data_IF_836697123324
#
_entry.id   IF_836697123324
#
_cell.length_a   1.000
_cell.length_b   1.000
_cell.length_c   1.000
_cell.angle_alpha   90.00
_cell.angle_beta   90.00
_cell.angle_gamma   90.00
#
_symmetry.space_group_name_H-M   'P 1'
#
loop_
_entity.id
_entity.type
_entity.pdbx_description
1 polymer ?
#
# COMPACT_ATOMS: atom_id res chain seq x y z
N UNK A 1 -10.14 -3.16 23.74
CA UNK A 1 -11.48 -2.91 23.14
C UNK A 1 -11.10 -3.34 21.48
N UNK A 2 -12.40 -4.63 21.65
CA UNK A 2 -11.99 -4.88 20.10
C UNK A 2 -12.75 -4.23 18.81
N UNK A 3 -11.59 -4.35 17.51
CA UNK A 3 -11.91 -3.28 16.29
C UNK A 3 -11.93 -4.04 15.18
N UNK A 4 -13.41 -4.52 14.31
CA UNK A 4 -12.64 -4.93 12.76
C UNK A 4 -12.01 -3.82 12.17
N UNK A 5 -11.15 -4.28 11.34
CA UNK A 5 -10.57 -3.43 10.65
C UNK A 5 -10.68 -4.18 8.63
N UNK A 6 -11.16 -3.25 8.02
CA UNK A 6 -11.61 -3.23 6.63
C UNK A 6 -10.93 -2.99 5.99
N UNK A 7 -10.78 -3.45 4.90
CA UNK A 7 -10.12 -3.00 3.65
C UNK A 7 -10.69 -3.52 2.16
N UNK A 8 -11.23 -3.17 1.95
CA UNK A 8 -11.96 -2.74 0.73
C UNK A 8 -11.57 -2.60 -0.67
N UNK A 9 -11.94 -3.86 -1.56
CA UNK A 9 -11.62 -3.32 -3.27
C UNK A 9 -12.77 -3.63 -4.00
N UNK A 10 -12.28 -3.23 -5.24
CA UNK A 10 -13.82 -3.39 -6.41
C UNK A 10 -14.15 -4.92 -6.27
N UNK A 11 -13.63 -6.37 -6.15
CA UNK A 11 -13.86 -7.44 -6.11
C UNK A 11 -13.48 -8.64 -4.94
N UNK A 12 -13.13 -7.44 -3.97
CA UNK A 12 -12.65 -8.46 -2.92
C UNK A 12 -12.40 -7.48 -1.35
N UNK A 13 -12.76 -8.04 -0.39
CA UNK A 13 -13.09 -7.66 1.06
C UNK A 13 -11.58 -8.22 2.25
N UNK A 14 -11.15 -7.61 2.72
CA UNK A 14 -10.07 -8.10 3.61
C UNK A 14 -10.30 -7.40 5.18
N UNK A 15 -10.51 -8.62 5.75
CA UNK A 15 -11.02 -7.97 7.40
C UNK A 15 -10.21 -8.94 8.59
N UNK A 16 -10.06 -8.22 9.84
CA UNK A 16 -9.74 -8.54 11.04
C UNK A 16 -9.93 -8.42 11.94
N UNK A 17 -10.48 -8.84 12.65
CA UNK A 17 -10.95 -8.84 14.59
C UNK A 17 -9.56 -8.88 15.33
N UNK A 18 -9.36 -8.32 15.95
CA UNK A 18 -8.30 -7.41 16.69
C UNK A 18 -8.64 -6.82 18.46
N UNK A 19 -7.51 -7.05 19.23
CA UNK A 19 -7.99 -6.28 19.83
C UNK A 19 -6.26 -5.18 20.20
N UNK A 20 -7.31 -3.99 20.51
CA UNK A 20 -6.25 -2.72 20.22
C UNK A 20 -4.98 -2.27 21.61
N UNK A 21 -5.27 -2.95 22.68
CA UNK A 21 -4.82 -3.13 23.52
C UNK A 21 -3.10 -3.85 23.62
N UNK A 22 -4.16 -5.55 23.61
CA UNK A 22 -3.21 -6.69 23.62
C UNK A 22 -2.32 -6.64 22.47
N UNK A 23 -2.83 -6.47 21.04
CA UNK A 23 -3.17 -7.00 19.62
C UNK A 23 -2.76 -7.90 19.53
N UNK A 24 -3.88 -8.89 20.13
CA UNK A 24 -4.34 -10.20 19.75
C UNK A 24 -5.15 -9.87 18.87
N UNK A 25 -4.87 -10.76 17.62
CA UNK A 25 -5.69 -11.11 16.05
C UNK A 25 -6.53 -12.36 16.50
N UNK A 26 -7.60 -11.63 16.77
CA UNK A 26 -9.12 -13.27 17.11
C UNK A 26 -9.07 -13.84 15.76
N UNK A 27 -9.28 -13.29 14.84
CA UNK A 27 -9.83 -13.63 13.51
C UNK A 27 -9.34 -12.76 12.42
N UNK A 28 -8.76 -13.40 11.20
CA UNK A 28 -8.88 -12.49 9.78
C UNK A 28 -9.69 -13.28 8.68
N UNK A 29 -9.36 -12.65 7.61
CA UNK A 29 -9.92 -13.37 6.26
C UNK A 29 -10.38 -12.48 5.29
N UNK A 30 -11.00 -13.03 4.12
CA UNK A 30 -11.04 -12.34 3.02
C UNK A 30 -12.00 -12.96 2.06
N UNK A 31 -12.65 -12.43 1.31
CA UNK A 31 -13.87 -12.42 0.61
C UNK A 31 -13.37 -11.75 -0.72
N UNK A 32 -13.30 -13.22 -1.51
CA UNK A 32 -12.53 -12.96 -3.16
C UNK A 32 -13.95 -13.07 -4.39
N UNK A 33 -13.92 -12.34 -5.24
CA UNK A 33 -14.35 -12.51 -6.42
C UNK A 33 -15.79 -12.01 -6.03
N UNK A 34 -15.64 -11.10 -5.46
CA UNK A 34 -17.16 -10.75 -5.08
C UNK A 34 -17.92 -9.82 -6.78
N UNK A 35 -19.39 -10.08 -6.87
CA UNK A 35 -19.82 -9.65 -8.27
C UNK A 35 -19.27 -10.63 -9.21
N UNK A 36 -18.38 -11.53 -8.71
CA UNK A 36 -18.03 -12.66 -10.10
C UNK A 36 -18.43 -13.61 -9.48
N UNK A 37 -18.56 -15.00 -10.48
CA UNK A 37 -18.62 -15.86 -10.37
C UNK A 37 -17.14 -17.24 -9.69
N UNK A 38 -17.35 -17.76 -8.49
CA UNK A 38 -16.66 -18.31 -7.83
C UNK A 38 -16.11 -17.70 -7.01
N UNK A 39 -17.05 -17.08 -6.17
CA UNK A 39 -16.74 -16.22 -5.04
C UNK A 39 -16.27 -16.93 -3.65
N UNK A 40 -15.49 -16.94 -2.78
CA UNK A 40 -15.77 -17.36 -1.48
C UNK A 40 -15.01 -16.55 -0.47
N UNK A 41 -15.22 -17.39 0.69
CA UNK A 41 -14.70 -16.80 1.81
C UNK A 41 -13.61 -16.86 2.84
N UNK A 42 -12.20 -16.71 2.71
CA UNK A 42 -11.46 -17.46 3.38
C UNK A 42 -11.32 -16.86 4.68
N UNK A 43 -11.61 -17.62 5.98
CA UNK A 43 -11.40 -17.48 7.06
C UNK A 43 -10.28 -18.16 8.18
N UNK A 44 -10.08 -17.84 9.12
CA UNK A 44 -8.91 -18.18 10.25
C UNK A 44 -8.93 -17.42 11.50
N UNK A 45 -9.19 -17.96 12.57
CA UNK A 45 -9.65 -17.76 14.06
C UNK A 45 -7.83 -17.79 14.46
N UNK A 46 -8.01 -17.25 15.52
CA UNK A 46 -6.74 -17.20 16.59
C UNK A 46 -6.35 -18.90 17.00
N UNK A 47 -5.10 -19.30 16.24
CA UNK A 47 -4.64 -20.82 16.87
C UNK A 47 -5.41 -21.85 15.76
N UNK A 48 -6.56 -21.52 14.90
CA UNK A 48 -7.14 -22.58 14.00
C UNK A 48 -6.50 -22.44 12.71
N UNK A 49 -6.70 -23.33 12.07
CA UNK A 49 -6.57 -23.66 10.33
C UNK A 49 -7.36 -22.86 9.58
N UNK A 50 -6.98 -22.10 8.36
CA UNK A 50 -7.40 -21.22 7.41
C UNK A 50 -8.31 -22.54 6.77
N UNK A 51 -9.90 -21.97 7.14
CA UNK A 51 -10.72 -22.42 5.72
C UNK A 51 -11.35 -21.69 4.92
N UNK A 52 -11.44 -22.37 3.95
CA UNK A 52 -12.23 -21.83 2.58
C UNK A 52 -13.69 -21.97 2.20
N UNK A 53 -14.60 -20.96 2.62
CA UNK A 53 -16.07 -21.00 2.38
C UNK A 53 -16.40 -20.84 0.96
N UNK A 54 -16.92 -21.44 0.70
CA UNK A 54 -17.39 -21.48 -1.21
C UNK A 54 -18.56 -20.80 -0.90
N UNK A 55 -19.29 -19.47 -1.38
CA UNK A 55 -20.36 -19.03 -0.85
C UNK A 55 -20.56 -17.71 -2.41
N UNK A 56 -21.78 -17.81 -2.24
CA UNK A 56 -22.16 -16.55 -3.57
C UNK A 56 -22.14 -15.10 -2.71
N UNK A 57 -21.26 -14.41 -3.13
CA UNK A 57 -21.19 -12.95 -3.03
C UNK A 57 -21.52 -12.25 -4.18
N UNK A 58 -22.60 -12.00 -4.61
CA UNK A 58 -23.52 -10.91 -5.69
C UNK A 58 -22.70 -9.47 -5.57
N UNK A 59 -22.63 -8.72 -4.54
CA UNK A 59 -22.01 -7.74 -3.65
C UNK A 59 -21.46 -7.49 -2.34
N UNK A 60 -20.82 -6.50 -2.13
CA UNK A 60 -20.39 -6.23 -0.72
C UNK A 60 -20.94 -6.49 0.66
N UNK A 61 -22.62 -5.57 0.36
CA UNK A 61 -23.43 -5.75 1.36
C UNK A 61 -23.77 -7.19 2.25
N UNK A 62 -23.34 -8.44 0.92
CA UNK A 62 -23.95 -9.85 1.36
C UNK A 62 -22.16 -10.74 1.80
N UNK A 63 -20.89 -10.26 1.48
CA UNK A 63 -20.15 -10.21 1.82
C UNK A 63 -19.39 -9.90 3.49
N UNK A 64 -20.40 -8.37 3.53
CA UNK A 64 -20.42 -7.76 5.12
C UNK A 64 -21.19 -8.98 5.81
N UNK A 65 -22.11 -9.26 5.63
CA UNK A 65 -23.38 -10.22 6.23
C UNK A 65 -22.65 -11.08 6.45
N UNK A 66 -21.88 -11.94 5.86
CA UNK A 66 -21.42 -13.39 5.99
C UNK A 66 -20.36 -12.95 6.83
N UNK A 67 -19.45 -11.76 6.95
CA UNK A 67 -18.16 -11.61 7.35
C UNK A 67 -18.91 -11.51 9.10
N UNK A 68 -19.66 -10.25 9.31
CA UNK A 68 -20.43 -10.30 10.80
C UNK A 68 -20.58 -11.49 11.17
N UNK A 69 -21.48 -12.82 10.56
CA UNK A 69 -22.35 -13.54 10.88
C UNK A 69 -21.38 -15.07 11.58
N UNK A 70 -19.99 -15.05 10.77
CA UNK A 70 -18.92 -15.76 10.98
C UNK A 70 -18.58 -15.57 12.67
N UNK A 71 -18.27 -13.48 12.10
CA UNK A 71 -17.47 -13.11 13.69
C UNK A 71 -18.15 -13.04 14.81
N UNK A 72 -19.62 -13.34 14.94
CA UNK A 72 -20.75 -13.84 15.94
C UNK A 72 -20.32 -15.07 16.92
N UNK A 73 -19.61 -15.69 16.09
CA UNK A 73 -19.53 -17.65 16.96
C UNK A 73 -18.08 -17.33 17.65
N UNK A 74 -17.51 -16.16 17.21
CA UNK A 74 -16.27 -16.03 18.17
C UNK A 74 -16.46 -15.44 19.29
N UNK A 75 -17.42 -14.64 19.53
CA UNK A 75 -18.22 -14.16 20.92
C UNK A 75 -17.22 -13.15 21.62
N UNK A 76 -16.39 -12.03 20.63
CA UNK A 76 -15.71 -11.05 20.96
C UNK A 76 -16.68 -9.76 20.39
N UNK A 77 -17.27 -9.29 21.09
CA UNK A 77 -17.93 -7.83 20.76
C UNK A 77 -17.16 -6.94 20.25
N UNK A 78 -17.54 -6.59 19.06
CA UNK A 78 -16.94 -5.61 18.43
C UNK A 78 -17.25 -3.97 18.68
N UNK A 79 -16.50 -3.19 19.34
CA UNK A 79 -16.40 -2.10 19.95
C UNK A 79 -16.46 -0.60 18.75
N UNK A 80 -15.49 -1.09 17.89
CA UNK A 80 -15.60 -0.27 16.66
C UNK A 80 -14.99 -0.81 15.18
N UNK A 81 -15.12 0.17 14.19
CA UNK A 81 -15.04 -0.29 12.54
C UNK A 81 -14.02 0.50 12.41
N UNK A 82 -12.59 -0.05 11.98
CA UNK A 82 -11.40 0.80 11.15
C UNK A 82 -11.78 0.48 9.53
N UNK A 83 -12.07 1.50 8.86
CA UNK A 83 -12.23 1.51 7.34
C UNK A 83 -10.99 1.63 7.11
N UNK A 84 -10.08 1.16 6.10
CA UNK A 84 -8.94 1.82 4.84
C UNK A 84 -9.39 2.42 3.98
N UNK A 85 -8.84 3.76 3.30
CA UNK A 85 -9.11 4.26 2.57
C UNK A 85 -8.16 4.43 1.68
N UNK A 86 -7.62 4.41 0.56
CA UNK A 86 -6.49 4.18 -0.50
C UNK A 86 -6.10 5.86 -0.77
N UNK A 87 -7.01 6.78 -0.94
CA UNK A 87 -7.14 8.45 -0.98
C UNK A 87 -7.74 9.59 0.17
N UNK A 88 -7.29 10.06 0.79
CA UNK A 88 -7.86 10.80 1.88
C UNK A 88 -8.00 12.48 0.85
N UNK A 89 -7.04 12.41 0.13
CA UNK A 89 -6.82 13.67 -0.93
C UNK A 89 -6.31 14.56 0.02
N UNK A 90 -7.35 15.94 0.52
CA UNK A 90 -6.87 17.82 0.68
C UNK A 90 -7.48 17.05 1.72
N UNK A 91 -8.85 17.03 2.56
CA UNK A 91 -9.74 16.53 3.30
C UNK A 91 -9.17 15.60 4.88
N UNK A 92 -7.87 14.38 4.74
CA UNK A 92 -7.84 13.82 5.67
C UNK A 92 -6.52 14.30 6.13
N UNK A 93 -5.89 14.79 7.05
CA UNK A 93 -4.96 15.34 7.33
C UNK A 93 -4.46 13.93 8.67
N UNK A 94 -5.85 13.46 8.97
CA UNK A 94 -5.42 11.89 9.96
C UNK A 94 -6.54 11.15 9.70
N UNK A 95 -6.68 10.15 10.35
CA UNK A 95 -7.99 9.64 10.81
C UNK A 95 -9.22 10.28 11.32
N UNK A 96 -10.45 9.91 10.49
CA UNK A 96 -11.45 10.79 10.79
C UNK A 96 -13.10 9.68 11.48
N UNK A 97 -13.64 10.26 12.26
CA UNK A 97 -15.25 9.87 12.57
C UNK A 97 -15.91 9.90 11.00
N UNK A 98 -16.64 8.72 10.74
CA UNK A 98 -17.52 8.53 9.59
C UNK A 98 -18.58 9.12 9.76
N UNK A 99 -18.95 10.35 8.91
CA UNK A 99 -20.06 11.28 9.08
C UNK A 99 -20.58 11.12 7.50
N UNK A 100 -21.76 11.73 7.39
CA UNK A 100 -22.01 12.25 6.19
C UNK A 100 -20.94 13.28 5.30
N UNK A 101 -20.45 14.16 6.14
CA UNK A 101 -19.27 15.20 5.40
C UNK A 101 -18.34 14.57 5.53
N UNK A 102 -17.12 13.13 6.36
CA UNK A 102 -16.57 12.66 5.68
C UNK A 102 -16.58 11.48 5.21
N UNK A 103 -18.17 10.70 4.64
CA UNK A 103 -18.40 9.93 3.56
C UNK A 103 -18.22 11.02 1.94
N UNK A 104 -18.79 12.10 2.04
CA UNK A 104 -19.12 12.54 1.00
C UNK A 104 -17.43 13.26 0.38
N UNK A 105 -16.34 13.02 1.06
CA UNK A 105 -15.37 13.80 0.83
C UNK A 105 -14.35 12.33 0.53
N UNK A 106 -14.39 10.91 0.92
CA UNK A 106 -14.00 10.10 0.85
C UNK A 106 -14.27 9.79 -0.88
N UNK A 107 -16.30 10.30 -1.53
CA UNK A 107 -16.52 9.97 -2.65
C UNK A 107 -15.69 11.03 -3.80
N UNK A 108 -15.63 12.23 -2.88
CA UNK A 108 -15.01 13.40 -3.84
C UNK A 108 -13.82 13.51 -3.80
N UNK A 109 -12.92 12.58 -3.16
CA UNK A 109 -11.89 12.44 -4.09
C UNK A 109 -10.95 11.29 -4.24
N UNK A 110 -12.45 10.19 -5.15
CA UNK A 110 -12.03 9.19 -5.39
C UNK A 110 -11.59 9.10 -6.76
N UNK A 111 -12.38 10.39 -7.94
CA UNK A 111 -11.21 10.38 -8.78
C UNK A 111 -9.33 10.09 -9.01
N UNK A 112 -9.01 10.52 -7.32
CA UNK A 112 -7.34 9.96 -7.47
C UNK A 112 -7.08 8.95 -7.19
N UNK A 113 -7.97 8.03 -6.88
CA UNK A 113 -8.01 6.43 -6.36
C UNK A 113 -9.34 5.92 -7.24
N UNK A 114 -9.96 5.78 -8.46
CA UNK A 114 -11.12 5.63 -8.57
C UNK A 114 -11.27 3.74 -8.44
N UNK A 115 -10.34 2.86 -8.79
CA UNK A 115 -10.49 1.66 -8.36
C UNK A 115 -10.73 1.25 -6.98
N UNK A 116 -10.69 1.94 -5.83
CA UNK A 116 -10.81 2.13 -4.49
C UNK A 116 -11.67 2.52 -3.99
N UNK A 117 -11.64 3.91 -4.03
CA UNK A 117 -12.24 4.53 -3.06
C UNK A 117 -13.87 4.45 -3.03
N UNK A 118 -14.42 4.11 -4.11
CA UNK A 118 -15.39 3.82 -4.50
C UNK A 118 -16.34 2.52 -3.59
N UNK A 119 -15.85 1.80 -4.21
CA UNK A 119 -15.75 0.63 -2.98
C UNK A 119 -15.74 1.07 -1.76
N UNK A 120 -14.31 1.18 -0.88
CA UNK A 120 -14.37 1.97 0.17
C UNK A 120 -15.59 2.76 0.46
N UNK A 121 -16.23 3.68 -0.03
CA UNK A 121 -17.23 4.30 0.83
C UNK A 121 -18.27 4.00 0.41
N UNK A 122 -18.52 2.34 -0.66
CA UNK A 122 -19.79 1.91 -0.36
C UNK A 122 -20.15 1.26 0.89
N UNK A 123 -18.93 0.37 0.86
CA UNK A 123 -18.18 -0.49 2.49
C UNK A 123 -18.73 0.40 3.51
N UNK A 124 -18.27 1.59 3.55
CA UNK A 124 -18.42 2.39 5.18
C UNK A 124 -19.88 2.58 5.22
N UNK A 125 -20.56 3.32 4.31
CA UNK A 125 -22.43 3.21 4.04
C UNK A 125 -22.75 1.64 4.66
N UNK A 126 -22.39 0.76 4.23
CA UNK A 126 -22.94 -0.35 4.29
C UNK A 126 -22.89 -0.95 5.91
N UNK A 127 -21.68 -0.66 6.31
CA UNK A 127 -21.50 -0.62 7.90
C UNK A 127 -22.20 0.18 8.53
N UNK A 128 -22.32 1.40 8.63
CA UNK A 128 -22.74 2.08 9.24
C UNK A 128 -24.32 2.14 9.42
N UNK A 129 -25.10 1.69 8.42
CA UNK A 129 -26.31 1.22 7.86
C UNK A 129 -26.65 0.14 8.78
N UNK A 130 -26.11 -1.00 8.64
CA UNK A 130 -26.06 -2.34 9.19
C UNK A 130 -25.84 -2.20 11.11
N UNK A 131 -25.05 -1.83 11.18
CA UNK A 131 -24.57 -1.78 12.73
C UNK A 131 -24.38 -0.08 13.50
N UNK A 132 -25.24 0.57 13.40
CA UNK A 132 -25.56 2.24 13.72
C UNK A 132 -24.84 2.46 14.96
N UNK A 133 -25.00 1.37 15.87
CA UNK A 133 -24.25 1.56 17.27
C UNK A 133 -23.06 1.07 17.06
N UNK A 134 -22.17 0.91 15.95
CA UNK A 134 -20.86 0.61 16.32
C UNK A 134 -20.16 2.14 15.69
N UNK A 135 -19.49 2.41 16.47
CA UNK A 135 -18.63 3.89 15.80
C UNK A 135 -17.74 3.29 14.54
N UNK A 136 -17.68 3.86 13.24
CA UNK A 136 -17.03 3.82 12.27
C UNK A 136 -15.72 4.56 12.06
N UNK A 137 -14.86 4.78 11.67
CA UNK A 137 -13.40 5.68 11.43
C UNK A 137 -12.97 5.43 10.27
N UNK A 138 -12.44 6.66 9.16
CA UNK A 138 -11.96 6.15 8.21
C UNK A 138 -10.07 6.46 8.64
N UNK A 139 -9.74 5.65 7.58
CA UNK A 139 -7.93 5.54 8.07
C UNK A 139 -7.51 5.48 6.48
N UNK A 140 -7.09 6.84 5.99
CA UNK A 140 -6.42 6.75 5.30
C UNK A 140 -5.31 6.71 5.02
N UNK A 141 -4.76 6.31 3.74
CA UNK A 141 -3.19 5.82 3.47
C UNK A 141 -2.10 7.20 3.14
N UNK A 142 -3.08 8.08 2.88
CA UNK A 142 -2.17 9.61 2.65
C UNK A 142 -2.10 10.29 3.96
N UNK A 143 -2.82 9.92 4.81
CA UNK A 143 -2.96 10.77 5.55
C UNK A 143 -1.59 11.35 6.73
N UNK A 144 -0.60 9.79 7.02
CA UNK A 144 0.43 10.44 7.70
C UNK A 144 1.56 11.00 6.33
N UNK A 145 1.45 10.91 4.81
CA UNK A 145 2.05 11.68 4.17
C UNK A 145 1.29 13.35 4.23
N UNK A 146 0.48 13.66 4.83
CA UNK A 146 -0.39 14.95 5.02
C UNK A 146 0.18 16.12 4.74
N UNK A 147 1.32 15.86 6.17
CA UNK A 147 2.13 17.13 6.63
C UNK A 147 3.71 17.04 6.07
N UNK A 148 3.78 16.63 5.12
CA UNK A 148 5.03 16.70 4.66
C UNK A 148 5.72 18.27 4.47
N UNK A 149 6.94 18.41 4.45
CA UNK A 149 7.38 20.14 3.96
C UNK A 149 6.80 20.21 2.40
N UNK A 150 6.44 21.69 2.64
CA UNK A 150 5.84 21.85 1.32
C UNK A 150 7.23 21.74 0.22
N UNK A 151 8.34 21.68 -0.01
CA UNK A 151 8.97 21.38 -0.97
C UNK A 151 9.65 20.07 -1.15
N UNK A 152 8.26 19.00 -0.84
CA UNK A 152 8.79 17.64 -1.06
C UNK A 152 7.64 17.57 -1.83
N UNK A 153 6.04 17.99 -1.24
CA UNK A 153 5.12 17.79 -1.79
C UNK A 153 4.24 18.18 -2.81
N UNK A 154 5.50 19.65 -3.07
CA UNK A 154 4.65 20.15 -4.38
C UNK A 154 5.45 20.43 -5.41
N UNK A 155 4.86 20.11 -6.26
CA UNK A 155 5.16 19.85 -7.82
C UNK A 155 5.52 21.34 -8.59
N UNK A 156 6.39 21.39 -9.15
CA UNK A 156 7.12 22.54 -10.05
C UNK A 156 5.85 23.14 -11.10
N UNK A 157 4.30 23.37 -11.29
CA UNK A 157 3.58 23.85 -12.19
C UNK A 157 3.07 25.12 -11.82
N UNK A 158 2.52 25.10 -12.14
CA UNK A 158 1.85 26.87 -11.92
C UNK A 158 0.91 26.77 -11.29
N UNK A 159 0.77 27.46 -10.28
CA UNK A 159 0.28 27.99 -9.33
C UNK A 159 -1.54 27.86 -9.09
N UNK A 160 -2.28 28.52 -10.00
CA UNK A 160 -3.07 28.64 -9.76
C UNK A 160 -3.89 27.05 -10.49
N UNK A 161 -3.15 26.25 -11.05
CA UNK A 161 -3.46 25.04 -11.63
C UNK A 161 -3.14 23.95 -10.57
N UNK A 162 -2.36 23.92 -9.61
CA UNK A 162 -2.26 23.25 -8.27
C UNK A 162 -3.09 23.32 -7.55
N UNK A 163 -3.29 24.97 -7.35
CA UNK A 163 -4.50 25.78 -6.15
C UNK A 163 -5.85 24.76 -6.41
N UNK A 164 -5.89 25.34 -7.83
CA UNK A 164 -7.24 24.89 -8.47
C UNK A 164 -7.80 23.53 -8.15
N UNK A 165 -6.98 22.61 -8.58
CA UNK A 165 -7.17 21.12 -8.85
C UNK A 165 -7.06 20.39 -7.83
N UNK A 166 -6.00 20.88 -6.37
CA UNK A 166 -5.49 20.15 -5.31
C UNK A 166 -4.02 19.78 -5.95
N UNK A 167 -3.39 19.57 -7.14
CA UNK A 167 -2.23 18.41 -7.31
C UNK A 167 -1.49 18.57 -6.56
N UNK A 168 -1.09 17.88 -5.54
CA UNK A 168 0.24 17.70 -4.97
C UNK A 168 0.43 16.32 -4.26
N UNK A 169 2.03 15.76 -3.69
CA UNK A 169 1.90 14.19 -3.66
C UNK A 169 1.42 13.96 -2.23
N UNK A 170 0.82 13.34 -2.60
CA UNK A 170 -0.12 12.30 -1.66
C UNK A 170 0.86 11.50 -0.88
N UNK A 171 1.23 10.52 -1.73
CA UNK A 171 1.97 9.21 -0.87
C UNK A 171 0.89 8.42 -1.12
N UNK A 172 1.27 7.44 -0.40
CA UNK A 172 -0.26 6.17 -0.06
C UNK A 172 1.09 5.48 0.91
N UNK A 173 0.46 3.89 1.16
CA UNK A 173 0.79 3.11 2.32
C UNK A 173 1.50 3.49 3.92
N UNK A 174 0.98 4.92 4.08
CA UNK A 174 0.88 5.64 5.24
C UNK A 174 0.70 5.00 6.31
N UNK A 175 0.07 4.29 6.07
CA UNK A 175 -0.68 3.25 7.42
C UNK A 175 0.71 2.23 8.07
N UNK A 176 1.34 1.92 6.56
CA UNK A 176 2.37 0.67 6.91
C UNK A 176 3.50 1.82 7.37
N UNK A 177 4.01 2.21 6.66
CA UNK A 177 5.42 3.36 7.00
C UNK A 177 4.92 3.79 8.53
N UNK A 178 3.61 4.39 9.06
CA UNK A 178 3.84 4.55 10.42
C UNK A 178 3.81 3.95 11.19
N UNK A 179 3.46 2.68 11.21
CA UNK A 179 3.68 1.45 11.94
C UNK A 179 5.10 1.10 11.84
N UNK A 180 5.51 0.93 10.90
CA UNK A 180 7.30 0.31 10.65
C UNK A 180 8.26 1.40 11.56
N UNK A 181 7.36 2.97 11.49
CA UNK A 181 8.48 3.54 12.36
C UNK A 181 8.58 3.45 13.77
N UNK A 182 6.65 3.35 14.43
CA UNK A 182 6.59 2.60 15.52
C UNK A 182 7.55 1.83 16.34
N UNK A 183 7.45 0.80 15.59
CA UNK A 183 7.97 -0.91 15.74
C UNK A 183 9.51 -0.48 15.69
N UNK A 184 10.01 0.01 15.24
CA UNK A 184 11.70 0.73 14.61
C UNK A 184 11.93 1.15 15.90
N UNK A 185 11.30 2.36 16.30
CA UNK A 185 11.30 3.29 17.02
C UNK A 185 11.42 2.52 19.01
N UNK A 186 10.13 1.92 19.22
CA UNK A 186 10.49 0.69 19.92
C UNK A 186 11.51 -0.12 20.13
N UNK A 187 12.20 -0.52 18.97
CA UNK A 187 13.36 -1.66 19.66
C UNK A 187 14.19 -0.63 19.41
N UNK A 188 14.36 0.28 18.34
CA UNK A 188 16.10 0.96 19.03
C UNK A 188 16.30 1.92 19.76
N UNK A 189 15.10 2.69 20.03
CA UNK A 189 14.77 4.05 20.95
C UNK A 189 15.59 4.81 20.24
N UNK A 190 16.27 5.73 20.92
CA UNK A 190 17.44 7.18 20.56
C UNK A 190 18.47 6.85 19.19
N UNK A 191 18.28 5.39 19.28
CA UNK A 191 19.47 4.96 17.82
C UNK A 191 18.65 5.12 16.46
N UNK A 192 17.12 5.95 16.39
CA UNK A 192 16.68 5.49 14.76
C UNK A 192 16.22 7.21 15.01
N UNK A 193 16.56 7.98 14.42
CA UNK A 193 15.46 9.69 14.50
C UNK A 193 15.45 9.66 12.55
N UNK A 194 15.76 8.95 12.06
CA UNK A 194 16.03 8.92 10.49
C UNK A 194 16.08 7.55 9.88
N UNK A 195 14.75 6.94 9.53
CA UNK A 195 14.69 6.07 8.69
C UNK A 195 13.58 6.08 7.26
N UNK A 196 14.38 5.42 6.79
CA UNK A 196 13.79 5.00 5.19
C UNK A 196 12.93 3.51 5.58
N UNK A 197 12.17 4.21 5.26
CA UNK A 197 10.80 2.79 5.40
C UNK A 197 10.52 2.37 3.94
N UNK A 198 11.03 0.87 3.16
CA UNK A 198 10.80 0.33 2.59
C UNK A 198 9.48 -0.92 2.72
N UNK A 199 8.44 0.03 2.03
CA UNK A 199 7.50 -1.16 1.76
C UNK A 199 7.27 -1.70 0.38
N UNK A 200 7.42 -3.17 0.00
CA UNK A 200 8.01 -3.40 -0.72
C UNK A 200 7.10 -4.63 -1.11
N UNK A 201 5.81 -4.80 -1.73
CA UNK A 201 5.04 -5.85 -2.17
C UNK A 201 4.65 -5.57 -3.85
N UNK A 202 3.86 -5.80 -4.15
CA UNK A 202 2.81 -5.46 -5.35
C UNK A 202 2.72 -4.52 -5.88
N UNK A 203 2.26 -3.54 -4.74
CA UNK A 203 2.58 -2.06 -4.66
C UNK A 203 4.09 -1.71 -4.10
N UNK A 204 4.62 -0.69 -4.26
CA UNK A 204 5.82 -0.88 -3.53
C UNK A 204 6.13 1.17 -3.58
N UNK A 205 6.60 1.20 -2.36
CA UNK A 205 6.88 2.58 -1.84
C UNK A 205 8.28 2.77 -0.90
N UNK A 206 8.30 3.73 -0.92
CA UNK A 206 9.37 4.20 0.29
C UNK A 206 8.91 5.51 0.97
N UNK A 207 9.71 5.58 2.15
CA UNK A 207 9.13 7.30 2.74
C UNK A 207 10.28 7.37 3.80
N UNK A 208 10.88 8.10 3.43
CA UNK A 208 11.60 9.05 4.54
C UNK A 208 11.43 9.47 5.77
N UNK A 209 11.37 8.92 6.72
CA UNK A 209 10.67 9.57 7.95
C UNK A 209 12.07 10.12 9.12
N UNK A 210 11.21 11.63 10.02
CA UNK A 210 12.57 11.98 10.32
C UNK A 210 11.60 12.34 11.74
N UNK A 211 12.13 11.63 13.11
CA UNK A 211 11.48 11.73 14.59
C UNK A 211 9.50 11.64 14.41
N UNK A 212 9.30 10.89 13.60
CA UNK A 212 7.92 10.33 13.16
C UNK A 212 7.16 11.05 12.48
N UNK A 213 7.68 11.75 11.70
CA UNK A 213 7.19 12.66 10.82
C UNK A 213 7.55 11.83 9.31
N UNK A 214 6.74 12.14 8.31
CA UNK A 214 7.00 11.67 6.99
C UNK A 214 7.54 13.09 6.24
N UNK A 215 9.21 13.07 5.95
CA UNK A 215 9.83 14.34 5.54
C UNK A 215 9.59 13.96 3.54
N UNK A 216 9.43 12.64 3.07
CA UNK A 216 9.20 12.61 1.84
C UNK A 216 8.37 11.25 1.50
N UNK A 217 8.18 10.70 0.24
CA UNK A 217 7.37 9.71 -0.03
C UNK A 217 8.12 9.34 -1.33
N UNK A 218 7.98 7.85 -2.04
CA UNK A 218 8.00 8.09 -3.24
C UNK A 218 6.78 7.90 -4.42
N UNK A 219 5.62 7.49 -3.36
CA UNK A 219 4.51 7.60 -4.72
C UNK A 219 4.32 9.17 -4.94
N UNK A 220 3.42 9.44 -5.60
CA UNK A 220 3.13 10.90 -6.08
C UNK A 220 1.66 11.46 -5.73
N UNK A 221 1.11 12.17 -6.81
CA UNK A 221 -0.26 12.56 -7.06
C UNK A 221 -1.13 10.81 -6.44
N UNK A 222 -1.00 10.25 -7.28
CA UNK A 222 -1.12 8.79 -7.33
C UNK A 222 -0.40 7.87 -6.59
N UNK A 223 -0.87 6.32 -6.79
CA UNK A 223 0.31 5.29 -6.66
C UNK A 223 0.88 5.02 -7.76
N UNK A 224 0.78 5.29 -8.91
CA UNK A 224 1.54 5.39 -10.22
C UNK A 224 2.94 5.31 -9.63
N UNK A 225 3.55 6.78 -9.39
CA UNK A 225 4.78 7.12 -9.43
C UNK A 225 5.37 6.41 -8.65
N UNK A 226 6.94 6.47 -8.42
CA UNK A 226 8.11 6.25 -7.54
C UNK A 226 8.56 4.76 -7.76
N UNK A 227 8.66 3.74 -7.26
CA UNK A 227 9.08 2.36 -7.78
C UNK A 227 8.61 1.79 -9.12
N UNK A 228 9.64 0.99 -9.36
CA UNK A 228 8.71 -0.06 -10.56
C UNK A 228 7.78 -1.42 -9.48
N UNK A 229 7.02 -1.52 -9.87
CA UNK A 229 5.89 -2.31 -9.28
C UNK A 229 5.06 -3.76 -10.04
N UNK A 230 4.58 -4.28 -9.35
CA UNK A 230 3.69 -5.66 -10.11
C UNK A 230 3.69 -5.27 -11.59
N UNK A 231 2.69 -4.86 -11.61
CA UNK A 231 2.14 -3.87 -12.92
C UNK A 231 1.94 -2.81 -13.23
N UNK A 232 2.69 -1.87 -12.32
CA UNK A 232 2.86 -0.10 -12.99
C UNK A 232 4.35 -0.19 -13.28
N UNK A 233 4.23 0.98 -13.76
CA UNK A 233 5.72 1.38 -14.71
C UNK A 233 6.85 2.08 -13.42
N UNK A 234 6.31 3.65 -12.23
CA UNK A 234 6.87 3.44 -11.87
C UNK A 234 6.64 5.04 -12.60
N UNK A 235 7.88 5.58 -11.80
CA UNK A 235 8.13 6.75 -12.19
C UNK A 235 8.96 6.91 -13.43
N UNK A 236 8.53 7.56 -14.99
CA UNK A 236 8.67 7.96 -16.19
C UNK A 236 9.05 9.45 -16.69
N UNK A 237 9.23 9.62 -17.05
CA UNK A 237 9.48 10.80 -18.11
C UNK A 237 7.63 11.58 -18.15
N UNK A 238 7.45 12.05 -18.19
CA UNK A 238 6.15 12.63 -18.28
C UNK A 238 6.03 12.68 -20.35
N UNK A 239 6.74 13.25 -21.06
CA UNK A 239 6.75 13.44 -22.29
C UNK A 239 6.35 11.97 -22.77
N UNK A 240 6.57 10.67 -22.23
CA UNK A 240 5.95 9.50 -23.18
C UNK A 240 4.91 9.16 -22.96
N UNK A 241 3.84 10.19 -22.63
CA UNK A 241 2.46 10.18 -22.30
C UNK A 241 1.75 10.61 -23.61
N UNK A 242 2.78 11.44 -23.75
CA UNK A 242 2.62 12.72 -24.86
C UNK A 242 2.95 12.32 -25.92
N UNK A 243 4.43 11.61 -26.05
CA UNK A 243 5.10 10.90 -27.38
C UNK A 243 3.88 9.54 -27.59
N UNK A 244 3.69 8.91 -27.06
CA UNK A 244 2.59 7.84 -27.09
C UNK A 244 1.38 8.33 -27.92
N UNK A 245 0.90 9.06 -27.42
CA UNK A 245 -0.39 9.43 -28.12
C UNK A 245 -0.59 10.04 -29.07
N UNK A 246 0.60 10.71 -29.51
CA UNK A 246 0.64 11.41 -31.15
C UNK A 246 0.95 10.89 -31.96
N UNK A 247 2.68 9.97 -31.62
CA UNK A 247 3.17 8.94 -32.31
C UNK A 247 2.95 7.72 -32.34
N UNK A 248 2.70 7.28 -31.53
CA UNK A 248 1.86 6.08 -31.00
C UNK A 248 -0.07 5.37 -31.12
N UNK A 249 -0.52 6.77 -31.75
CA UNK A 249 -2.12 6.73 -31.39
C UNK A 249 -2.84 6.74 -30.53
N UNK A 250 -2.16 6.13 -29.44
CA UNK A 250 -2.78 5.32 -28.56
C UNK A 250 -3.89 6.25 -27.16
N UNK A 251 -4.53 5.81 -26.72
CA UNK A 251 -5.88 7.09 -26.39
C UNK A 251 -5.35 7.34 -24.64
N UNK A 252 -5.24 8.44 -24.32
CA UNK A 252 -5.25 8.25 -22.68
C UNK A 252 -5.10 7.22 -21.51
N UNK A 253 -6.54 6.59 -21.83
CA UNK A 253 -7.09 5.29 -21.56
C UNK A 253 -6.72 4.60 -21.29
N UNK A 254 -5.87 4.64 -22.73
CA UNK A 254 -5.48 3.23 -22.94
C UNK A 254 -3.62 3.50 -22.23
N UNK A 255 -3.07 4.51 -22.29
CA UNK A 255 -1.78 4.94 -21.65
C UNK A 255 -2.23 4.56 -20.16
N UNK A 256 -3.04 4.89 -19.54
CA UNK A 256 -3.58 5.18 -18.27
C UNK A 256 -3.43 3.13 -17.64
N UNK A 257 -4.16 2.60 -18.74
CA UNK A 257 -3.71 1.13 -18.56
C UNK A 257 -2.61 0.56 -18.79
N UNK A 258 -1.70 0.82 -19.41
CA UNK A 258 -0.74 0.21 -19.80
C UNK A 258 0.05 0.96 -19.09
N UNK A 259 0.35 1.96 -17.90
CA UNK A 259 0.88 2.14 -17.06
C UNK A 259 0.36 1.51 -15.90
N UNK A 260 -0.72 1.47 -15.74
CA UNK A 260 -1.15 0.85 -14.08
C UNK A 260 -0.65 -0.55 -14.31
N UNK A 261 -1.37 -1.34 -15.41
CA UNK A 261 -1.76 -2.65 -15.33
C UNK A 261 -0.97 -3.53 -16.32
N UNK A 262 -0.39 -2.79 -16.71
CA UNK A 262 0.42 -3.78 -18.27
C UNK A 262 1.66 -3.62 -18.33
N UNK A 263 2.75 -2.79 -17.13
CA UNK A 263 4.18 -2.15 -17.04
C UNK A 263 4.19 -3.02 -15.96
N UNK A 264 5.13 -2.58 -15.53
CA UNK A 264 6.20 -2.79 -14.22
C UNK A 264 7.11 -3.76 -14.43
N UNK A 265 6.81 -5.35 -13.55
CA UNK A 265 7.83 -5.95 -13.02
C UNK A 265 6.96 -7.23 -14.41
N UNK A 266 5.97 -7.18 -14.41
CA UNK A 266 5.19 -8.06 -15.82
C UNK A 266 6.21 -7.59 -16.91
N UNK A 267 5.91 -6.47 -17.31
CA UNK A 267 6.21 -5.97 -18.73
C UNK A 267 7.84 -6.60 -18.98
N UNK A 268 8.65 -6.20 -18.10
CA UNK A 268 10.12 -6.37 -18.21
C UNK A 268 10.54 -7.57 -17.82
N UNK A 269 9.82 -8.49 -17.38
CA UNK A 269 9.96 -9.70 -17.12
C UNK A 269 9.12 -10.58 -18.23
N UNK A 270 8.11 -10.31 -19.02
CA UNK A 270 7.51 -10.75 -20.10
C UNK A 270 6.34 -12.04 -19.30
N UNK A 271 6.47 -12.37 -17.88
CA UNK A 271 5.90 -13.86 -17.72
C UNK A 271 4.71 -13.52 -16.66
N UNK A 272 5.37 -12.47 -15.69
CA UNK A 272 4.99 -12.44 -14.11
C UNK A 272 4.71 -11.07 -13.61
N UNK A 273 3.84 -10.80 -12.47
CA UNK A 273 3.87 -9.83 -11.60
C UNK A 273 4.36 -9.93 -10.36
N UNK A 274 4.53 -11.32 -10.21
CA UNK A 274 5.21 -12.26 -8.98
C UNK A 274 6.11 -12.06 -8.71
N UNK A 275 6.85 -11.78 -7.83
CA UNK A 275 8.55 -11.27 -7.58
C UNK A 275 9.44 -12.69 -7.24
N UNK A 276 8.54 -13.87 -7.25
CA UNK A 276 8.49 -15.38 -6.80
C UNK A 276 8.74 -16.13 -8.09
N UNK A 277 7.92 -16.08 -8.99
CA UNK A 277 7.54 -16.14 -10.14
C UNK A 277 8.73 -15.96 -11.47
N UNK A 278 9.78 -14.86 -10.97
CA UNK A 278 10.30 -13.57 -11.65
C UNK A 278 12.13 -14.75 -10.82
N UNK A 279 12.13 -14.54 -9.46
CA UNK A 279 12.85 -14.70 -8.79
C UNK A 279 13.66 -16.58 -9.36
N UNK A 280 12.72 -17.10 -9.62
CA UNK A 280 12.91 -18.81 -10.40
C UNK A 280 13.09 -18.58 -11.61
N UNK A 281 12.50 -17.77 -12.43
CA UNK A 281 12.79 -17.41 -13.83
C UNK A 281 14.24 -16.92 -13.72
N UNK A 282 14.42 -16.00 -13.12
CA UNK A 282 16.32 -15.68 -13.39
C UNK A 282 17.22 -16.99 -12.32
N UNK A 283 16.65 -17.49 -11.73
CA UNK A 283 17.90 -18.94 -11.38
C UNK A 283 17.90 -19.74 -12.64
N UNK A 284 16.46 -19.81 -13.01
CA UNK A 284 16.89 -20.61 -14.39
C UNK A 284 17.30 -20.36 -15.74
N UNK A 285 18.32 -19.13 -15.44
CA UNK A 285 19.14 -18.37 -16.45
C UNK A 285 17.99 -17.38 -17.22
N UNK A 286 16.70 -17.19 -17.10
CA UNK A 286 15.99 -15.99 -17.87
C UNK A 286 16.72 -14.76 -17.80
N UNK A 287 17.18 -14.25 -18.89
CA UNK A 287 17.35 -13.42 -18.93
C UNK A 287 16.43 -11.52 -18.67
N UNK A 288 15.40 -11.86 -19.09
CA UNK A 288 14.46 -10.48 -19.06
C UNK A 288 13.75 -11.08 -17.12
N UNK A 289 13.95 -11.68 -16.75
CA UNK A 289 13.57 -12.07 -15.55
C UNK A 289 14.83 -11.19 -14.32
N UNK A 290 15.87 -11.67 -14.63
CA UNK A 290 17.47 -11.43 -14.24
C UNK A 290 16.82 -9.37 -14.46
N UNK A 291 16.68 -9.04 -15.58
CA UNK A 291 16.46 -7.53 -15.86
C UNK A 291 15.66 -7.05 -14.74
N UNK A 292 14.63 -7.71 -14.96
CA UNK A 292 13.01 -7.22 -14.26
C UNK A 292 14.05 -7.02 -12.91
N UNK A 293 14.65 -7.65 -11.91
CA UNK A 293 15.13 -8.12 -10.42
C UNK A 293 16.40 -6.76 -10.65
N UNK A 294 17.72 -6.63 -11.85
CA UNK A 294 18.31 -5.96 -11.81
C UNK A 294 17.90 -4.40 -11.72
N UNK A 295 16.86 -4.32 -12.50
CA UNK A 295 15.85 -2.77 -12.52
C UNK A 295 15.26 -2.87 -11.20
N UNK A 296 14.83 -3.65 -10.27
CA UNK A 296 13.57 -3.47 -9.12
C UNK A 296 14.50 -3.00 -8.33
N UNK A 297 16.20 -3.65 -8.18
CA UNK A 297 16.86 -3.46 -6.95
C UNK A 297 17.70 -2.19 -7.36
N UNK A 298 17.82 -1.78 -8.24
CA UNK A 298 18.61 -0.29 -9.31
C UNK A 298 17.73 0.55 -8.73
N UNK A 299 16.27 0.78 -9.05
CA UNK A 299 15.50 1.75 -8.46
C UNK A 299 15.49 2.01 -7.28
N UNK A 300 15.24 1.20 -6.50
CA UNK A 300 14.63 0.79 -4.79
C UNK A 300 15.78 1.58 -4.45
N UNK A 301 17.33 1.51 -4.69
CA UNK A 301 18.62 2.01 -4.22
C UNK A 301 18.96 3.56 -4.74
N UNK A 302 18.25 3.70 -5.41
CA UNK A 302 18.88 5.08 -6.31
C UNK A 302 17.65 6.03 -5.30
N UNK A 303 15.99 5.71 -5.29
CA UNK A 303 14.89 6.08 -4.39
C UNK A 303 15.30 6.38 -3.26
N UNK A 304 16.00 5.20 -2.27
CA UNK A 304 16.84 4.88 -0.62
C UNK A 304 17.52 6.33 -1.08
N UNK A 305 18.47 6.53 -2.10
CA UNK A 305 19.36 7.60 -1.64
C UNK A 305 18.72 9.16 -1.59
N UNK A 306 17.43 9.25 -2.43
CA UNK A 306 17.00 10.20 -2.73
C UNK A 306 16.27 10.24 -1.23
N UNK A 307 15.71 9.37 -0.53
CA UNK A 307 14.62 9.54 0.51
C UNK A 307 15.80 9.79 1.71
N UNK A 308 16.71 9.71 1.76
CA UNK A 308 18.03 9.94 2.71
C UNK A 308 18.31 11.18 2.56
N UNK A 309 18.27 11.60 1.74
CA UNK A 309 18.87 13.05 1.12
C UNK A 309 17.41 14.24 1.63
N UNK A 310 16.70 13.42 1.41
CA UNK A 310 15.27 14.87 2.43
C UNK A 310 15.81 14.88 3.57
N UNK A 311 16.09 13.55 4.29
CA UNK A 311 16.26 14.02 5.58
C UNK A 311 18.11 14.28 6.00
N UNK A 312 18.87 14.72 5.06
CA UNK A 312 20.38 14.85 5.33
C UNK A 312 20.86 13.46 5.78
N UNK A 313 20.61 12.45 5.99
CA UNK A 313 21.19 11.62 6.36
C UNK A 313 20.19 10.03 6.56
N UNK A 314 20.44 9.15 6.82
CA UNK A 314 20.14 8.12 7.11
C UNK A 314 20.31 7.27 8.54
N UNK A 315 19.88 6.74 9.56
CA UNK A 315 20.44 5.91 10.67
C UNK A 315 20.11 4.59 10.51
N UNK A 316 18.52 4.32 9.85
CA UNK A 316 18.27 3.25 9.57
C UNK A 316 17.46 2.78 8.72
N UNK A 317 17.64 1.72 7.91
CA UNK A 317 16.72 1.18 6.86
C UNK A 317 15.78 -0.13 7.00
N UNK A 318 14.51 -0.25 6.96
CA UNK A 318 13.45 -1.46 7.02
C UNK A 318 12.64 -1.56 6.14
N UNK A 319 12.91 -2.99 5.68
CA UNK A 319 12.05 -3.63 4.94
C UNK A 319 10.38 -4.41 5.40
N UNK A 320 9.81 -4.37 4.47
CA UNK A 320 8.48 -4.57 5.19
C UNK A 320 7.49 -4.69 3.24
N UNK A 321 6.10 -5.77 3.75
CA UNK A 321 5.34 -5.98 2.86
C UNK A 321 6.14 -7.09 2.44
N UNK A 322 5.34 -8.11 1.46
CA UNK A 322 5.58 -9.42 1.22
C UNK A 322 6.84 -9.50 -0.09
N UNK A 323 7.74 -8.91 -0.62
CA UNK A 323 8.68 -8.82 -1.45
C UNK A 323 9.62 -8.80 0.18
N UNK A 324 9.30 -7.17 0.69
CA UNK A 324 10.81 -7.09 1.62
C UNK A 324 10.64 -8.04 2.61
N UNK A 325 9.68 -8.89 3.29
CA UNK A 325 9.82 -9.38 4.33
C UNK A 325 10.68 -10.81 3.57
N UNK A 326 10.25 -11.59 2.52
CA UNK A 326 10.46 -12.98 2.21
C UNK A 326 11.52 -13.05 1.31
N UNK A 327 11.72 -11.46 0.48
CA UNK A 327 13.01 -11.71 -0.49
C UNK A 327 14.28 -11.55 0.17
N UNK A 328 15.46 -12.41 0.87
CA UNK A 328 16.91 -12.32 1.11
C UNK A 328 17.55 -11.48 -0.10
N UNK A 329 17.14 -12.19 -1.15
CA UNK A 329 18.23 -11.76 -2.45
C UNK A 329 17.68 -10.20 -2.60
N UNK A 330 16.17 -9.96 -2.82
CA UNK A 330 16.28 -8.36 -3.19
C UNK A 330 16.83 -7.98 -2.03
N UNK A 331 16.60 -7.76 -0.67
CA UNK A 331 17.42 -7.19 0.44
C UNK A 331 18.47 -6.66 0.06
N UNK A 332 19.42 -8.18 0.08
CA UNK A 332 20.85 -8.22 -0.67
C UNK A 332 21.23 -7.29 -1.61
N UNK A 333 20.36 -7.45 -2.72
CA UNK A 333 20.62 -6.79 -3.99
C UNK A 333 20.48 -5.35 -3.64
N UNK A 334 19.73 -4.93 -3.18
CA UNK A 334 19.13 -3.30 -2.80
C UNK A 334 20.66 -2.97 -1.79
N UNK A 335 20.92 -3.84 -0.80
CA UNK A 335 21.70 -3.27 0.22
C UNK A 335 23.26 -3.09 -0.80
N UNK A 336 23.91 -3.76 -0.97
CA UNK A 336 25.20 -3.88 -1.99
C UNK A 336 25.22 -2.57 -2.93
N UNK A 337 23.66 -2.77 -3.74
CA UNK A 337 24.09 -0.75 -4.82
C UNK A 337 23.95 0.60 -3.11
N UNK A 338 24.23 0.22 -2.24
CA UNK A 338 24.11 1.29 -1.21
C UNK A 338 25.35 1.11 -0.23
N UNK A 339 26.26 -0.24 -0.68
CA UNK A 339 27.52 -0.22 -0.15
C UNK A 339 28.38 1.07 -0.21
N UNK A 340 28.35 2.21 -1.00
CA UNK A 340 28.82 3.18 -1.13
C UNK A 340 28.53 4.71 -0.09
N UNK A 341 27.16 3.69 0.60
CA UNK A 341 26.27 4.95 1.25
C UNK A 341 26.92 4.07 3.08
N UNK A 342 27.70 3.41 2.96
CA UNK A 342 27.93 2.11 4.70
C UNK A 342 26.70 1.18 4.79
N UNK A 343 25.86 1.28 4.14
CA UNK A 343 25.00 0.00 4.01
C UNK A 343 25.40 -1.27 4.26
N UNK A 344 25.22 -2.03 5.27
CA UNK A 344 25.91 -3.21 5.08
C UNK A 344 24.59 -3.99 5.55
N UNK A 345 24.92 -5.29 5.37
CA UNK A 345 24.04 -6.70 5.26
C UNK A 345 24.56 -7.78 5.59
N UNK A 346 24.01 -8.63 6.77
CA UNK A 346 24.52 -9.33 7.48
C UNK A 346 24.12 -10.99 6.52
N UNK A 347 24.52 -11.88 6.02
CA UNK A 347 24.31 -12.49 5.57
C UNK A 347 23.43 -13.73 5.80
N UNK A 348 24.24 -14.02 7.26
CA UNK A 348 23.79 -15.14 8.01
C UNK A 348 21.95 -14.60 8.65
N UNK A 349 21.86 -13.17 9.10
CA UNK A 349 20.47 -12.70 9.71
C UNK A 349 19.35 -12.49 8.41
N UNK A 350 20.24 -12.10 7.15
CA UNK A 350 19.25 -11.79 6.09
C UNK A 350 18.30 -13.12 5.66
N UNK A 351 18.98 -14.00 5.89
CA UNK A 351 17.77 -15.75 5.89
C UNK A 351 16.95 -15.70 6.38
N UNK A 352 17.02 -15.11 7.83
CA UNK A 352 16.53 -15.16 9.24
C UNK A 352 14.89 -14.73 8.61
N UNK A 353 14.00 -14.86 8.79
CA UNK A 353 12.64 -13.96 8.62
C UNK A 353 12.34 -13.75 10.64
N UNK A 354 12.60 -12.45 10.27
CA UNK A 354 12.06 -11.72 12.02
C UNK A 354 10.86 -11.46 11.92
N UNK A 355 10.21 -12.46 13.18
CA UNK A 355 8.77 -12.22 13.42
C UNK A 355 8.21 -10.27 14.28
#
# INVERSE_FOLDING_TARGET
MNVLVINAGSSSLKYQLLDVDTKEVYAKGNCERIGIEGSFIGHEELGGEKQKLEVALPDHKTAITYVFDILKDINKPIGGIGHRVVQGGWYFPESAVVTDETLAWVREVAPLAPLHNYAEADVIEICREMFPEIGNVIVPDTAFHYNMPERAWRYALPRDVVDTYHIRKYGAHGTSHRFIWRTVHELMGDKTHKLVSCHLGSGASLCAIEDGKCMDTTMGLTPLDGLIMGTRCGTLDPATVFYLNRVGGYSIDDIDTMMNKQSGLLAVSAISSDSRDIEEGAHNGDTNCQMALDMFYYRTAQLFAEMASSMEGVDTMAFTAGIGENSPEMRAGVADRLAWMGVKIDPAKNEIRSD
#
